data_IF_515914268021
#
_entry.id   IF_515914268021
#
_cell.length_a   1.000
_cell.length_b   1.000
_cell.length_c   1.000
_cell.angle_alpha   90.00
_cell.angle_beta   90.00
_cell.angle_gamma   90.00
#
_symmetry.space_group_name_H-M   'P 1'
#
loop_
_entity.id
_entity.type
_entity.pdbx_description
1 polymer ?
#
# COMPACT_ATOMS: atom_id res chain seq x y z
N UNK A 1 7.87 17.12 -23.16
CA UNK A 1 6.83 16.45 -23.06
C UNK A 1 6.73 14.90 -22.74
N UNK A 2 7.80 14.05 -23.05
CA UNK A 2 8.29 12.51 -22.19
C UNK A 2 7.86 12.86 -20.85
N UNK A 3 8.53 13.84 -20.40
CA UNK A 3 8.93 13.44 -18.55
C UNK A 3 7.49 13.28 -18.09
N UNK A 4 6.29 13.96 -18.51
CA UNK A 4 5.33 14.50 -17.82
C UNK A 4 4.32 12.98 -18.44
N UNK A 5 4.61 12.72 -19.54
CA UNK A 5 3.85 11.78 -20.03
C UNK A 5 4.05 10.58 -19.23
N UNK A 6 5.13 10.02 -19.03
CA UNK A 6 5.85 8.87 -18.02
C UNK A 6 5.64 8.94 -16.70
N UNK A 7 5.12 10.49 -16.29
CA UNK A 7 5.78 10.52 -14.68
C UNK A 7 3.64 11.35 -14.11
N UNK A 8 2.42 11.58 -15.18
CA UNK A 8 1.68 12.36 -14.63
C UNK A 8 1.51 13.53 -14.20
N UNK A 9 3.26 13.78 -13.79
CA UNK A 9 3.59 15.36 -12.93
C UNK A 9 3.17 16.53 -13.58
N UNK A 10 2.22 17.79 -13.32
CA UNK A 10 1.96 18.63 -13.54
C UNK A 10 2.97 19.30 -14.37
N UNK A 11 2.63 20.41 -15.46
CA UNK A 11 3.85 20.86 -16.82
C UNK A 11 4.73 21.47 -15.98
N UNK A 12 4.26 22.52 -14.39
CA UNK A 12 5.20 23.31 -14.32
C UNK A 12 6.48 22.54 -13.43
N UNK A 13 5.80 21.59 -12.59
CA UNK A 13 6.67 20.73 -12.01
C UNK A 13 7.83 19.83 -12.73
N UNK A 14 7.05 19.33 -13.58
CA UNK A 14 8.34 18.50 -14.46
C UNK A 14 9.03 19.30 -15.24
N UNK A 15 8.64 20.74 -15.55
CA UNK A 15 9.67 22.17 -15.86
C UNK A 15 10.64 22.44 -14.82
N UNK A 16 10.15 22.63 -13.61
CA UNK A 16 11.33 22.82 -12.62
C UNK A 16 11.84 21.70 -12.04
N UNK A 17 11.19 20.04 -12.43
CA UNK A 17 12.38 19.23 -12.18
C UNK A 17 13.58 18.98 -13.10
N UNK A 18 13.14 19.06 -14.07
CA UNK A 18 14.10 19.53 -15.56
C UNK A 18 15.34 20.11 -15.36
N UNK A 19 14.64 21.57 -14.62
CA UNK A 19 15.74 22.51 -14.65
C UNK A 19 17.02 22.09 -13.44
N UNK A 20 16.26 21.88 -12.50
CA UNK A 20 16.92 21.13 -11.42
C UNK A 20 17.92 20.43 -11.32
N UNK A 21 17.78 19.06 -12.56
CA UNK A 21 18.56 17.83 -12.94
C UNK A 21 19.24 18.22 -13.91
N UNK A 22 19.17 19.92 -14.24
CA UNK A 22 20.37 19.92 -15.55
C UNK A 22 19.49 19.64 -17.11
N UNK A 23 18.83 18.87 -16.90
CA UNK A 23 18.28 18.40 -18.12
C UNK A 23 18.39 16.86 -18.21
N UNK A 24 18.48 16.18 -17.25
CA UNK A 24 18.87 14.86 -17.00
C UNK A 24 17.02 14.43 -16.65
N UNK A 25 16.93 13.88 -17.48
CA UNK A 25 14.98 12.83 -17.33
C UNK A 25 14.83 12.19 -16.26
N UNK A 26 16.07 11.37 -16.59
CA UNK A 26 16.07 10.28 -15.02
C UNK A 26 16.10 10.91 -13.85
N UNK A 27 17.08 11.54 -13.59
CA UNK A 27 17.14 12.32 -12.40
C UNK A 27 16.16 13.46 -12.00
N UNK A 28 15.33 13.78 -13.19
CA UNK A 28 14.22 14.38 -13.03
C UNK A 28 12.89 13.87 -12.76
N UNK A 29 13.07 12.62 -13.26
CA UNK A 29 11.98 11.52 -12.38
C UNK A 29 11.82 11.26 -11.03
N UNK A 30 13.27 11.26 -10.57
CA UNK A 30 13.51 10.73 -9.18
C UNK A 30 13.19 12.18 -8.61
N UNK A 31 13.81 13.11 -9.07
CA UNK A 31 13.14 14.56 -7.86
C UNK A 31 11.73 14.75 -7.63
N UNK A 32 11.25 13.98 -8.68
CA UNK A 32 9.54 14.50 -9.40
C UNK A 32 8.71 14.08 -8.06
N UNK A 33 9.48 12.20 -8.04
CA UNK A 33 9.30 11.36 -6.78
C UNK A 33 8.83 11.86 -5.59
N UNK A 34 10.47 12.31 -5.20
CA UNK A 34 10.81 12.41 -3.91
C UNK A 34 9.64 13.65 -3.72
N UNK A 35 9.93 14.94 -4.33
CA UNK A 35 8.74 15.69 -4.54
C UNK A 35 7.16 15.51 -4.04
N UNK A 36 6.91 14.55 -4.83
CA UNK A 36 5.20 13.74 -4.69
C UNK A 36 5.46 13.37 -3.30
N UNK A 37 6.17 12.51 -3.17
CA UNK A 37 6.25 12.18 -1.77
C UNK A 37 5.88 12.76 -0.57
N UNK A 38 6.58 13.40 -0.46
CA UNK A 38 6.94 15.04 0.59
C UNK A 38 5.88 16.16 0.53
N UNK A 39 4.75 15.84 -0.95
CA UNK A 39 3.62 16.64 -0.65
C UNK A 39 2.51 16.02 0.13
N UNK A 40 2.56 14.33 -0.65
CA UNK A 40 1.52 13.43 0.01
C UNK A 40 1.98 13.48 1.35
N UNK A 41 2.80 13.16 2.39
CA UNK A 41 2.69 13.67 3.82
C UNK A 41 2.47 14.70 4.14
N UNK A 42 2.38 15.93 3.59
CA UNK A 42 1.60 17.13 4.06
C UNK A 42 0.40 17.42 3.92
N UNK A 43 -0.23 16.39 2.86
CA UNK A 43 -1.64 16.29 3.04
C UNK A 43 -2.07 14.93 4.01
N UNK A 44 -1.63 14.07 4.25
CA UNK A 44 -2.17 12.86 5.12
C UNK A 44 -3.03 12.94 5.76
N UNK A 45 -3.08 14.04 6.69
CA UNK A 45 -4.30 15.04 7.63
C UNK A 45 -5.30 15.33 7.29
N UNK A 46 -5.28 15.39 5.63
CA UNK A 46 -6.54 16.13 4.92
C UNK A 46 -7.83 14.83 4.97
N UNK A 47 -9.07 15.15 5.17
CA UNK A 47 -10.21 14.28 4.98
C UNK A 47 -10.27 13.49 3.86
N UNK A 48 -10.84 12.64 3.70
CA UNK A 48 -10.97 11.75 2.76
C UNK A 48 -12.39 11.84 2.56
N UNK A 49 -13.03 12.20 1.91
CA UNK A 49 -15.07 11.88 1.58
C UNK A 49 -15.60 11.79 1.07
N UNK A 50 -14.96 11.51 -0.15
CA UNK A 50 -15.27 11.14 -1.35
C UNK A 50 -14.35 9.28 -1.91
N UNK A 51 -14.66 9.06 -2.95
CA UNK A 51 -13.61 7.77 -3.19
C UNK A 51 -14.35 6.82 -3.93
N UNK A 52 -14.10 5.60 -3.81
CA UNK A 52 -14.81 4.15 -4.60
C UNK A 52 -14.70 3.28 -4.16
N UNK A 53 -15.47 2.08 -4.56
CA UNK A 53 -15.76 0.62 -3.65
C UNK A 53 -15.06 -0.60 -5.10
N UNK A 54 -13.65 -0.62 -4.94
CA UNK A 54 -13.20 -1.66 -5.66
C UNK A 54 -13.97 -3.02 -5.32
N UNK A 55 -13.98 -3.78 -6.51
CA UNK A 55 -14.65 -5.26 -6.11
C UNK A 55 -13.77 -5.90 -7.00
N UNK A 56 -13.73 -7.50 -6.43
CA UNK A 56 -12.74 -8.80 -6.78
C UNK A 56 -13.23 -9.67 -6.59
N UNK A 57 -13.72 -10.30 -7.47
CA UNK A 57 -14.88 -11.94 -7.32
C UNK A 57 -13.60 -12.91 -7.75
N UNK A 58 -13.14 -13.72 -7.22
CA UNK A 58 -11.92 -14.94 -7.49
C UNK A 58 -13.37 -16.38 -7.85
N UNK A 59 -12.83 -17.02 -8.97
CA UNK A 59 -13.96 -17.64 -9.81
C UNK A 59 -13.13 -19.21 -9.54
N UNK A 60 -13.53 -20.35 -9.68
CA UNK A 60 -13.06 -21.50 -9.28
C UNK A 60 -13.90 -22.24 -9.65
N UNK A 61 -14.31 -23.20 -10.91
CA UNK A 61 -14.96 -23.86 -11.91
C UNK A 61 -16.03 -23.79 -12.25
N UNK A 62 -16.28 -22.22 -12.47
CA UNK A 62 -17.22 -21.21 -12.92
C UNK A 62 -18.16 -20.57 -11.80
N UNK A 63 -18.05 -20.78 -10.33
CA UNK A 63 -18.22 -20.32 -8.91
C UNK A 63 -17.50 -19.37 -8.30
N UNK A 64 -18.25 -18.03 -8.28
CA UNK A 64 -16.97 -16.93 -6.95
C UNK A 64 -17.23 -18.04 -5.70
N UNK A 65 -15.70 -18.05 -5.12
CA UNK A 65 -15.51 -18.39 -3.79
C UNK A 65 -15.00 -17.80 -3.19
N UNK A 66 -14.12 -16.77 -3.61
CA UNK A 66 -13.66 -15.45 -2.85
C UNK A 66 -14.09 -14.36 -3.42
N UNK A 67 -14.70 -13.09 -2.48
CA UNK A 67 -15.52 -12.11 -2.88
C UNK A 67 -14.82 -10.91 -1.84
N UNK A 68 -14.31 -10.39 -2.31
CA UNK A 68 -13.36 -8.67 -1.72
C UNK A 68 -14.34 -7.56 -2.26
N UNK A 69 -14.85 -6.70 -0.86
CA UNK A 69 -14.89 -5.26 -1.12
C UNK A 69 -13.81 -4.15 -1.07
N UNK A 70 -13.50 -3.09 -1.45
CA UNK A 70 -12.41 -2.23 -0.89
C UNK A 70 -12.81 -1.29 -1.36
N UNK A 71 -12.67 0.04 0.01
CA UNK A 71 -13.07 1.64 0.11
C UNK A 71 -11.67 2.09 0.14
N UNK A 72 -11.47 2.79 -1.31
CA UNK A 72 -10.85 4.03 -1.72
C UNK A 72 -10.83 5.05 -1.35
N UNK A 73 -10.08 6.00 -0.63
CA UNK A 73 -11.11 6.83 -0.49
C UNK A 73 -10.14 8.56 -1.04
N UNK A 74 -10.58 8.98 -1.03
CA UNK A 74 -10.23 10.61 -2.19
C UNK A 74 -10.43 11.78 -1.12
N UNK A 75 -10.27 12.91 -1.72
CA UNK A 75 -10.13 14.43 -1.43
C UNK A 75 -11.31 14.31 -1.85
N UNK A 76 -11.84 14.58 -3.27
CA UNK A 76 -12.69 14.84 -4.32
C UNK A 76 -13.58 13.42 -5.29
N UNK A 77 -14.36 13.89 -6.12
CA UNK A 77 -15.10 12.94 -6.37
C UNK A 77 -14.30 13.23 -7.97
N UNK A 78 -13.97 13.89 -8.62
CA UNK A 78 -13.22 14.26 -9.69
C UNK A 78 -12.14 12.76 -9.90
N UNK A 79 -11.25 12.82 -8.39
CA UNK A 79 -10.54 11.60 -8.49
C UNK A 79 -10.79 10.46 -8.15
N UNK A 80 -12.22 10.10 -7.45
CA UNK A 80 -12.88 9.37 -7.62
C UNK A 80 -13.69 8.61 -8.52
N UNK A 81 -13.35 9.60 -9.55
CA UNK A 81 -13.64 9.14 -10.46
C UNK A 81 -13.09 9.04 -11.87
N UNK A 82 -11.86 9.24 -11.34
CA UNK A 82 -11.18 8.68 -12.87
C UNK A 82 -10.31 7.00 -12.92
N UNK A 83 -10.22 6.86 -14.24
CA UNK A 83 -9.97 5.44 -14.35
C UNK A 83 -8.96 4.98 -13.64
N UNK A 84 -7.52 5.57 -13.80
CA UNK A 84 -6.54 5.01 -12.82
C UNK A 84 -6.78 4.96 -11.66
N UNK A 85 -7.92 5.46 -10.87
CA UNK A 85 -7.83 5.65 -9.72
C UNK A 85 -8.95 4.33 -8.86
N UNK A 86 -9.91 4.08 -10.04
CA UNK A 86 -10.78 3.03 -9.69
C UNK A 86 -10.46 1.84 -10.54
N UNK A 87 -9.37 1.69 -11.42
CA UNK A 87 -8.25 0.67 -11.79
C UNK A 87 -7.55 0.01 -10.88
N UNK A 88 -6.77 1.18 -9.58
CA UNK A 88 -5.95 1.41 -8.45
C UNK A 88 -6.95 0.35 -7.40
N UNK A 89 -8.25 0.93 -7.30
CA UNK A 89 -9.24 0.16 -6.20
C UNK A 89 -9.35 -1.33 -6.37
N UNK A 90 -9.18 -1.59 -8.26
CA UNK A 90 -9.91 -3.31 -8.42
C UNK A 90 -8.43 -3.99 -8.12
N UNK A 91 -7.36 -3.19 -8.50
CA UNK A 91 -5.77 -3.84 -8.38
C UNK A 91 -6.03 -4.22 -6.76
N UNK A 92 -5.93 -3.43 -6.13
CA UNK A 92 -5.87 -3.49 -4.39
C UNK A 92 -7.09 -4.65 -3.87
N UNK A 93 -8.17 -4.63 -4.67
CA UNK A 93 -9.24 -5.81 -4.18
C UNK A 93 -8.46 -7.36 -4.96
N UNK A 94 -8.01 -7.28 -6.10
CA UNK A 94 -7.39 -8.28 -6.52
C UNK A 94 -6.14 -9.02 -5.73
N UNK A 95 -5.69 -7.97 -5.21
CA UNK A 95 -4.49 -7.85 -3.88
C UNK A 95 -4.87 -8.92 -2.79
N UNK A 96 -6.30 -8.06 -2.32
CA UNK A 96 -6.55 -8.44 -0.72
C UNK A 96 -7.16 -10.22 -1.22
N UNK A 97 -8.20 -10.61 -2.02
CA UNK A 97 -8.34 -11.77 -2.28
C UNK A 97 -7.05 -12.82 -2.41
N UNK A 98 -5.94 -12.17 -2.69
CA UNK A 98 -4.97 -13.65 -2.71
C UNK A 98 -4.01 -13.29 -1.88
N UNK A 99 -3.45 -12.36 -1.11
CA UNK A 99 -2.52 -11.87 -0.26
C UNK A 99 -3.38 -11.94 1.23
N UNK A 100 -4.90 -12.14 1.72
CA UNK A 100 -5.42 -12.12 2.71
C UNK A 100 -4.72 -11.14 4.10
N UNK A 101 -4.73 -10.16 3.90
CA UNK A 101 -4.58 -9.11 4.89
C UNK A 101 -5.71 -9.08 6.31
N UNK A 102 -5.27 -8.76 7.31
CA UNK A 102 -6.47 -8.95 8.11
C UNK A 102 -6.65 -7.19 8.77
N UNK A 103 -5.73 -6.25 8.63
CA UNK A 103 -5.53 -5.20 8.99
C UNK A 103 -5.33 -4.25 7.56
N UNK A 104 -5.02 -3.14 7.49
CA UNK A 104 -5.28 -2.12 6.46
C UNK A 104 -3.85 -1.55 6.95
N UNK A 105 -3.79 -1.08 8.07
CA UNK A 105 -2.55 -0.34 9.00
C UNK A 105 -1.85 -1.14 9.81
N UNK A 106 -0.87 -0.72 10.25
CA UNK A 106 0.00 -1.28 11.80
C UNK A 106 -0.98 -1.23 12.89
N UNK A 107 -1.43 0.15 12.63
CA UNK A 107 -2.09 0.61 14.11
C UNK A 107 -3.49 -0.03 13.62
N UNK A 108 -4.13 -0.60 13.42
CA UNK A 108 -5.32 -1.22 13.52
C UNK A 108 -4.62 -2.94 14.22
N UNK A 109 -3.74 -3.53 14.35
CA UNK A 109 -3.07 -4.13 14.81
C UNK A 109 -3.09 -4.74 16.57
N UNK A 110 -3.99 -5.10 17.25
CA UNK A 110 -4.77 -4.88 18.70
C UNK A 110 -3.08 -5.38 19.42
N UNK A 111 -2.53 -4.81 19.91
CA UNK A 111 -1.50 -4.63 21.35
C UNK A 111 -1.46 -5.91 21.76
N UNK A 112 -2.14 -6.36 21.93
CA UNK A 112 -2.34 -7.83 22.45
C UNK A 112 -1.98 -8.88 21.47
N UNK A 113 -2.08 -9.07 20.27
CA UNK A 113 -1.66 -9.29 19.40
C UNK A 113 -0.43 -9.45 18.66
N UNK A 114 -0.08 -7.99 19.13
CA UNK A 114 1.78 -7.95 18.68
C UNK A 114 2.30 -8.32 19.76
N UNK A 115 1.75 -8.53 21.21
CA UNK A 115 2.87 -8.51 22.76
C UNK A 115 2.82 -10.17 22.25
N UNK A 116 1.76 -10.76 22.07
CA UNK A 116 1.65 -12.67 21.76
C UNK A 116 2.46 -12.41 20.88
N UNK A 117 2.60 -12.52 19.63
CA UNK A 117 3.71 -12.72 18.42
C UNK A 117 5.27 -12.25 18.92
N UNK A 118 5.33 -10.95 19.13
CA UNK A 118 6.69 -11.13 20.35
C UNK A 118 7.16 -12.19 21.31
N UNK A 119 6.01 -12.85 22.06
CA UNK A 119 6.77 -13.43 23.16
C UNK A 119 7.02 -14.77 22.41
N UNK A 120 6.27 -14.99 21.35
CA UNK A 120 6.36 -16.47 20.33
C UNK A 120 7.84 -16.33 20.17
N UNK A 121 7.65 -15.25 19.31
CA UNK A 121 9.24 -15.22 18.72
C UNK A 121 10.27 -15.34 19.68
N UNK A 122 10.44 -14.40 20.56
CA UNK A 122 11.51 -14.25 21.82
C UNK A 122 11.89 -15.96 22.49
N UNK A 123 10.57 -16.88 22.83
CA UNK A 123 10.64 -18.11 22.97
C UNK A 123 10.86 -19.12 22.37
N UNK A 124 11.02 -18.87 20.88
CA UNK A 124 11.49 -19.78 20.03
C UNK A 124 13.17 -19.59 19.79
N UNK A 125 13.31 -18.28 19.91
CA UNK A 125 14.99 -17.78 19.87
C UNK A 125 15.55 -18.49 21.11
N UNK A 126 15.17 -18.17 22.10
CA UNK A 126 15.68 -18.81 23.38
C UNK A 126 15.79 -20.08 23.05
N UNK A 127 14.72 -20.99 22.99
CA UNK A 127 14.80 -22.52 22.44
C UNK A 127 15.89 -22.68 21.81
N UNK A 128 16.09 -21.92 20.59
CA UNK A 128 17.72 -22.23 19.79
C UNK A 128 18.85 -22.47 20.13
N UNK A 129 18.99 -21.44 21.85
CA UNK A 129 20.33 -21.36 22.25
C UNK A 129 20.63 -20.00 21.88
N UNK A 130 19.83 -18.99 21.43
CA UNK A 130 20.33 -17.75 20.84
C UNK A 130 20.55 -16.83 22.39
N UNK A 131 21.70 -15.69 22.57
CA UNK A 131 21.93 -15.14 23.27
C UNK A 131 20.69 -14.12 23.74
N UNK A 132 20.42 -13.25 24.77
CA UNK A 132 19.47 -12.28 25.27
C UNK A 132 19.26 -11.49 23.74
N UNK A 133 20.82 -10.46 23.86
CA UNK A 133 21.05 -9.72 22.99
C UNK A 133 20.71 -9.76 21.53
N UNK A 134 20.91 -10.53 21.06
CA UNK A 134 20.32 -11.71 19.58
C UNK A 134 18.80 -11.67 20.31
N UNK A 135 18.13 -12.15 20.61
CA UNK A 135 16.91 -12.24 20.97
C UNK A 135 15.95 -11.24 20.32
N UNK A 136 16.53 -10.18 21.09
CA UNK A 136 15.74 -8.60 20.58
C UNK A 136 15.96 -8.46 19.05
N UNK A 137 16.91 -8.19 18.53
CA UNK A 137 16.99 -8.70 17.34
C UNK A 137 16.11 -9.60 16.03
N UNK A 138 15.80 -10.72 16.55
CA UNK A 138 15.18 -11.66 16.22
C UNK A 138 14.10 -11.18 16.31
N UNK A 139 14.08 -10.93 17.27
CA UNK A 139 11.95 -10.34 17.95
C UNK A 139 11.69 -9.24 16.62
N UNK A 140 12.76 -7.92 16.42
CA UNK A 140 12.45 -6.54 15.88
C UNK A 140 12.66 -7.31 14.37
N UNK A 141 13.33 -8.33 13.62
CA UNK A 141 13.04 -8.74 12.19
C UNK A 141 11.99 -9.92 11.92
N UNK A 142 11.56 -10.52 12.57
CA UNK A 142 10.33 -11.31 12.28
C UNK A 142 8.75 -10.91 12.82
N UNK A 143 8.97 -9.82 13.57
CA UNK A 143 8.01 -8.97 13.89
C UNK A 143 7.81 -8.24 12.68
N UNK A 144 8.58 -7.64 11.95
CA UNK A 144 8.24 -6.78 10.54
C UNK A 144 7.85 -8.25 9.63
N UNK A 145 8.15 -9.64 9.55
CA UNK A 145 7.66 -10.22 8.66
C UNK A 145 5.93 -10.78 9.10
N UNK A 146 5.20 -10.83 10.40
CA UNK A 146 4.41 -10.60 11.12
C UNK A 146 3.60 -9.82 10.23
N UNK A 147 3.93 -8.28 10.38
CA UNK A 147 3.15 -7.49 9.91
C UNK A 147 3.19 -7.41 7.98
N UNK A 148 3.87 -7.96 7.53
CA UNK A 148 3.94 -7.95 5.86
C UNK A 148 2.86 -9.27 5.39
N UNK A 149 2.84 -10.28 6.54
CA UNK A 149 1.75 -11.26 6.10
C UNK A 149 0.17 -10.88 6.45
N UNK A 150 0.17 -9.89 7.68
CA UNK A 150 -1.46 -9.56 7.98
C UNK A 150 -1.99 -8.38 7.48
N UNK A 151 -0.91 -6.90 7.45
CA UNK A 151 -1.54 -5.67 7.24
C UNK A 151 -0.78 -5.53 5.66
N UNK A 152 -2.27 -4.61 5.17
CA UNK A 152 -2.06 -4.46 3.69
C UNK A 152 -1.11 -3.85 3.30
N UNK A 153 -0.85 -3.11 3.90
CA UNK A 153 0.30 -1.66 3.66
C UNK A 153 1.54 -2.32 3.38
N UNK A 154 2.15 -3.12 4.39
CA UNK A 154 3.30 -3.99 4.28
C UNK A 154 3.20 -5.08 3.37
N UNK A 155 2.51 -5.63 3.33
CA UNK A 155 2.42 -6.68 1.98
C UNK A 155 2.97 -6.26 0.58
N UNK A 156 3.81 -7.10 -0.29
CA UNK A 156 4.53 -7.23 -1.55
C UNK A 156 3.09 -7.03 -2.69
N UNK A 157 2.58 -5.70 -3.03
CA UNK A 157 2.02 -5.93 -4.25
C UNK A 157 1.66 -7.24 -5.03
N UNK A 158 0.56 -7.88 -5.46
CA UNK A 158 0.98 -8.93 -6.53
C UNK A 158 1.18 -8.87 -7.41
N UNK A 159 1.04 -7.78 -8.46
CA UNK A 159 1.14 -7.56 -9.70
C UNK A 159 2.50 -6.51 -9.76
N UNK A 160 3.92 -7.06 -10.17
CA UNK A 160 4.53 -6.19 -9.99
C UNK A 160 5.34 -5.58 -11.43
N UNK A 161 4.47 -5.75 -12.46
CA UNK A 161 4.54 -5.44 -13.62
C UNK A 161 3.78 -4.24 -13.92
N UNK A 162 2.98 -3.68 -12.74
CA UNK A 162 2.10 -2.30 -12.56
C UNK A 162 2.80 -1.84 -11.49
N UNK A 163 3.03 -1.69 -10.52
CA UNK A 163 3.36 -1.48 -9.29
C UNK A 163 4.62 -2.32 -8.66
N UNK A 164 5.99 -2.27 -8.71
CA UNK A 164 6.84 -2.83 -8.03
C UNK A 164 7.45 -1.47 -6.62
N UNK A 165 6.92 -2.39 -5.13
CA UNK A 165 7.16 -2.12 -3.73
C UNK A 165 5.69 -3.12 -3.09
N UNK A 166 5.43 -2.21 -1.98
CA UNK A 166 4.12 -2.46 -0.88
C UNK A 166 3.29 -1.96 -2.02
N UNK A 167 2.11 -2.36 -1.37
CA UNK A 167 0.56 -1.75 -1.21
C UNK A 167 0.50 -0.38 -0.62
N UNK A 168 1.37 -0.03 -0.02
CA UNK A 168 1.40 1.34 0.87
C UNK A 168 2.03 2.16 0.24
N UNK A 169 3.24 1.83 -0.49
CA UNK A 169 3.79 2.34 -1.55
C UNK A 169 3.39 2.57 -2.81
N UNK A 170 2.13 1.95 -3.13
CA UNK A 170 1.45 2.18 -4.31
C UNK A 170 0.33 2.91 -4.06
N UNK A 171 -0.25 2.66 -3.00
CA UNK A 171 -1.23 3.92 -2.43
C UNK A 171 -0.50 5.50 -2.85
N UNK A 172 0.23 5.91 -1.74
CA UNK A 172 1.37 7.07 -1.94
C UNK A 172 1.88 7.15 -3.07
N UNK A 173 2.15 6.68 -4.11
CA UNK A 173 2.42 6.99 -5.18
C UNK A 173 1.13 7.72 -6.26
N UNK A 174 0.16 6.50 -6.15
CA UNK A 174 -1.09 7.36 -6.43
C UNK A 174 -1.78 8.52 -6.39
N UNK A 175 -1.36 8.92 -4.75
CA UNK A 175 -1.83 9.98 -4.17
C UNK A 175 -0.88 11.20 -4.67
N UNK A 176 0.28 10.92 -4.63
CA UNK A 176 1.51 11.90 -5.43
C UNK A 176 1.20 12.00 -6.70
N UNK A 177 0.75 11.35 -7.59
CA UNK A 177 0.41 11.25 -8.67
C UNK A 177 -1.37 12.30 -9.27
N UNK A 178 -2.05 11.55 -8.59
CA UNK A 178 -3.35 12.07 -8.24
C UNK A 178 -3.22 14.10 -7.57
N UNK A 179 -2.72 13.95 -6.75
CA UNK A 179 -2.34 15.39 -5.59
C UNK A 179 -2.98 15.41 -5.06
N UNK A 180 -3.86 14.71 -4.51
CA UNK A 180 -4.93 14.84 -2.77
C UNK A 180 -4.52 13.26 -2.34
N UNK A 181 -4.92 13.61 -1.18
CA UNK A 181 -4.67 12.83 0.18
C UNK A 181 -5.77 11.06 -0.52
N UNK A 182 -4.83 10.32 -0.45
CA UNK A 182 -5.60 8.60 -0.65
C UNK A 182 -5.38 7.99 -0.24
N UNK A 183 -6.88 6.61 0.60
CA UNK A 183 -6.00 6.04 1.76
C UNK A 183 -6.89 4.54 1.51
N UNK A 184 -6.50 3.45 1.74
CA UNK A 184 -7.75 2.64 1.67
C UNK A 184 -8.39 2.74 3.47
N UNK A 185 -9.73 2.87 3.28
CA UNK A 185 -10.34 3.15 4.54
C UNK A 185 -10.56 1.58 5.34
N UNK A 186 -11.25 0.97 4.64
CA UNK A 186 -11.47 -0.55 4.89
C UNK A 186 -11.77 -1.49 3.75
N UNK A 187 -11.68 -2.79 4.37
CA UNK A 187 -12.23 -3.49 3.01
C UNK A 187 -12.72 -4.53 3.89
N UNK A 188 -13.65 -5.79 2.96
CA UNK A 188 -13.93 -6.98 3.59
C UNK A 188 -13.49 -8.14 2.45
N UNK A 189 -13.29 -9.29 2.93
CA UNK A 189 -13.20 -10.15 2.65
C UNK A 189 -14.29 -11.28 2.72
N UNK A 190 -14.50 -12.34 2.21
CA UNK A 190 -15.40 -13.52 2.53
C UNK A 190 -14.78 -14.88 1.41
N UNK A 191 -14.76 -16.03 1.86
CA UNK A 191 -14.04 -17.34 1.13
C UNK A 191 -14.86 -18.46 1.61
N UNK A 192 -15.13 -18.89 0.98
CA UNK A 192 -16.15 -20.16 1.01
C UNK A 192 -15.07 -21.15 2.06
N UNK A 193 -15.64 -21.58 3.27
CA UNK A 193 -15.17 -22.40 4.14
C UNK A 193 -13.64 -21.51 4.97
N UNK A 194 -13.88 -20.26 5.00
CA UNK A 194 -13.15 -19.87 6.00
C UNK A 194 -14.26 -18.84 7.30
N UNK A 195 -14.36 -19.62 8.61
CA UNK A 195 -14.74 -19.44 9.51
C UNK A 195 -14.44 -17.68 10.05
#
# INVERSE_FOLDING_TARGET
MALRKETGAGMMDAKRALEDAGGDAEQAKDLLRERGLAATQKRADRATEQGTIGSYLHHQADRPVIGVLVELASETDFVAKSEDFQEAARDIAMHIAAARPRYVTRDEVPDEEVEKEKSLIAAQAKNEGKPDHIVEKIVDGRLNSFYEEIVLYDQTFIRPEKFEGTVGKMVESLAATMGENINVSRFSRLEIGEE
#
